data_IF_971572419592
#
_entry.id   IF_971572419592
#
_cell.length_a   1.000
_cell.length_b   1.000
_cell.length_c   1.000
_cell.angle_alpha   90.00
_cell.angle_beta   90.00
_cell.angle_gamma   90.00
#
_symmetry.space_group_name_H-M   'P 1'
#
loop_
_entity.id
_entity.type
_entity.pdbx_description
1 polymer ?
#
# COMPACT_ATOMS: atom_id res chain seq x y z
N UNK A 1 1.23 2.51 5.89
CA UNK A 1 1.26 3.59 5.12
C UNK A 1 -0.07 4.44 5.40
N UNK A 2 -0.42 5.23 5.81
CA UNK A 2 -1.34 6.08 5.62
C UNK A 2 -1.78 6.89 7.00
N UNK A 3 -3.39 7.87 7.18
CA UNK A 3 -3.62 8.52 8.63
C UNK A 3 -3.89 7.31 9.40
N UNK A 4 -3.03 7.62 10.76
CA UNK A 4 -3.31 7.01 12.23
C UNK A 4 -4.84 6.86 12.43
N UNK A 5 -5.48 6.73 11.71
CA UNK A 5 -7.23 6.56 12.10
C UNK A 5 -7.67 5.26 12.49
N UNK A 6 -8.46 4.92 13.38
CA UNK A 6 -9.63 4.12 13.30
C UNK A 6 -9.57 2.86 11.57
N UNK A 7 -10.24 3.58 10.87
CA UNK A 7 -10.47 3.08 9.47
C UNK A 7 -9.23 2.02 9.13
N UNK A 8 -7.93 2.25 9.31
CA UNK A 8 -6.64 1.97 8.59
C UNK A 8 -6.04 0.13 9.47
N UNK A 9 -6.62 0.21 10.49
CA UNK A 9 -6.58 -0.82 11.10
C UNK A 9 -5.06 -1.10 11.77
N UNK A 10 -4.55 -0.02 12.29
CA UNK A 10 -3.12 -0.37 12.47
C UNK A 10 -3.27 -1.09 14.40
N UNK A 11 -4.54 -1.20 14.81
CA UNK A 11 -4.51 -1.69 15.96
C UNK A 11 -4.23 -3.64 15.55
N UNK A 12 -4.81 -3.63 14.39
CA UNK A 12 -5.27 -5.12 13.64
C UNK A 12 -3.41 -5.39 13.03
N UNK A 13 -3.27 -4.50 12.80
CA UNK A 13 -1.91 -4.87 11.97
C UNK A 13 -0.41 -5.17 13.17
N UNK A 14 -0.58 -4.62 14.08
CA UNK A 14 0.32 -4.99 15.50
C UNK A 14 0.02 -5.48 16.39
N UNK A 15 -1.41 -6.14 16.50
CA UNK A 15 -1.70 -7.45 16.75
C UNK A 15 -1.24 -8.94 16.13
N UNK A 16 -1.69 -9.01 14.69
CA UNK A 16 -0.64 -9.61 13.91
C UNK A 16 0.54 -9.91 13.73
N UNK A 17 1.28 -8.61 13.96
CA UNK A 17 2.67 -8.82 13.81
C UNK A 17 3.41 -9.29 14.99
N UNK A 18 2.81 -9.15 16.76
CA UNK A 18 2.83 -9.49 17.95
C UNK A 18 2.88 -11.37 17.82
N UNK A 19 1.90 -11.52 17.01
CA UNK A 19 1.78 -13.11 16.42
C UNK A 19 2.58 -13.75 15.74
N UNK A 20 3.56 -13.49 15.07
CA UNK A 20 4.18 -13.88 14.13
C UNK A 20 6.07 -13.11 14.38
N UNK A 21 6.30 -12.30 15.09
CA UNK A 21 7.34 -11.09 15.55
C UNK A 21 8.75 -12.11 16.36
N UNK A 22 7.91 -12.55 17.37
CA UNK A 22 8.72 -13.74 17.89
C UNK A 22 9.84 -15.22 17.33
N UNK A 23 8.53 -15.56 16.39
CA UNK A 23 9.35 -16.58 15.73
C UNK A 23 10.41 -15.67 14.34
N UNK A 24 10.73 -14.61 13.86
CA UNK A 24 11.53 -13.78 13.51
C UNK A 24 11.80 -12.68 13.80
N UNK A 25 12.88 -12.60 14.61
CA UNK A 25 13.68 -11.53 15.10
C UNK A 25 14.19 -10.43 14.74
N UNK A 26 14.49 -11.11 13.24
CA UNK A 26 14.96 -10.00 12.09
C UNK A 26 14.42 -8.60 11.39
N UNK A 27 13.09 -9.41 11.59
CA UNK A 27 11.77 -8.36 11.18
C UNK A 27 11.52 -7.82 12.02
N UNK A 28 11.23 -5.93 11.65
CA UNK A 28 10.66 -4.78 11.84
C UNK A 28 9.23 -4.45 11.64
N UNK A 29 8.54 -3.49 11.78
CA UNK A 29 7.27 -2.88 11.27
C UNK A 29 7.25 -1.54 11.29
N UNK A 30 7.54 -0.73 10.41
CA UNK A 30 7.55 0.24 9.91
C UNK A 30 6.29 1.32 9.76
N UNK A 31 5.57 2.19 10.46
CA UNK A 31 4.38 2.70 10.57
C UNK A 31 4.89 3.84 10.04
N UNK A 32 4.32 4.73 8.50
CA UNK A 32 4.19 5.53 7.97
C UNK A 32 2.64 6.53 8.06
N UNK A 33 2.75 7.52 8.65
CA UNK A 33 1.60 8.39 9.02
C UNK A 33 1.36 9.00 10.25
N UNK A 34 0.10 10.48 10.20
CA UNK A 34 0.04 10.48 11.12
C UNK A 34 -1.61 10.68 11.82
N UNK A 35 -1.75 10.69 12.65
CA UNK A 35 -3.61 10.87 12.85
C UNK A 35 -3.49 10.79 14.63
N UNK A 36 -4.82 10.46 14.85
CA UNK A 36 -5.79 10.69 15.85
C UNK A 36 -5.11 9.53 16.92
N UNK A 37 -5.02 8.52 16.14
CA UNK A 37 -4.48 6.87 17.20
C UNK A 37 -3.19 7.07 17.52
N UNK A 38 -2.37 8.37 17.37
CA UNK A 38 -0.80 7.82 17.57
C UNK A 38 -0.35 7.57 18.09
N UNK A 39 -1.36 7.85 19.78
CA UNK A 39 -1.25 7.53 20.82
C UNK A 39 -1.36 6.45 21.42
N UNK A 40 -2.52 5.93 20.93
CA UNK A 40 -3.12 4.86 21.45
C UNK A 40 -2.60 3.50 20.65
N UNK A 41 -1.53 3.47 19.54
CA UNK A 41 -0.98 2.82 18.89
C UNK A 41 0.58 2.49 19.41
N UNK A 42 1.05 3.80 19.71
CA UNK A 42 1.89 3.42 20.35
C UNK A 42 1.79 2.71 21.87
N UNK A 43 1.13 3.42 22.66
CA UNK A 43 1.05 2.88 24.07
C UNK A 43 0.36 0.94 23.95
N UNK A 44 -0.08 1.21 22.60
CA UNK A 44 -0.60 -0.52 22.03
C UNK A 44 0.72 -1.75 22.11
N UNK A 45 1.33 -0.97 21.14
CA UNK A 45 2.83 -1.53 20.82
C UNK A 45 3.68 -1.85 21.97
N UNK A 46 3.95 -0.45 23.33
CA UNK A 46 4.24 -1.05 24.42
C UNK A 46 4.04 -2.10 25.31
N UNK A 47 2.50 -2.23 25.14
CA UNK A 47 1.60 -3.35 26.11
C UNK A 47 1.79 -5.03 25.20
N UNK A 48 2.12 -4.82 23.98
CA UNK A 48 2.28 -5.83 23.14
C UNK A 48 4.10 -6.23 23.15
N UNK A 49 4.58 -5.16 23.46
CA UNK A 49 6.11 -5.37 23.66
C UNK A 49 7.01 -5.30 22.46
N UNK A 50 6.59 -4.55 21.86
CA UNK A 50 6.78 -4.79 20.35
C UNK A 50 7.76 -3.05 20.13
N UNK A 51 8.22 -2.37 20.89
CA UNK A 51 8.96 -0.68 21.33
C UNK A 51 10.47 -0.76 20.45
N UNK A 52 10.50 -2.09 20.87
CA UNK A 52 12.51 -2.50 19.87
C UNK A 52 11.97 -2.60 18.54
N UNK A 53 10.86 -2.99 17.75
CA UNK A 53 10.42 -3.69 16.56
C UNK A 53 9.47 -3.11 15.71
N UNK A 54 8.81 -2.08 16.29
CA UNK A 54 7.52 -1.28 15.48
C UNK A 54 8.16 0.42 15.67
N UNK A 55 8.34 0.89 14.73
CA UNK A 55 9.05 2.13 14.43
C UNK A 55 7.96 2.99 14.11
N UNK A 56 7.15 3.82 14.12
CA UNK A 56 6.34 5.49 14.15
C UNK A 56 7.01 6.18 13.44
N UNK A 57 7.29 6.47 11.64
CA UNK A 57 8.01 7.28 11.07
C UNK A 57 7.85 8.69 10.75
N UNK A 58 6.04 8.52 11.45
CA UNK A 58 4.95 10.15 11.38
C UNK A 58 5.23 9.97 9.58
N UNK A 59 5.09 11.77 9.39
CA UNK A 59 4.51 12.22 8.11
C UNK A 59 6.10 11.85 7.09
N UNK A 60 6.03 11.20 5.95
CA UNK A 60 7.37 11.35 5.22
C UNK A 60 7.22 11.84 3.78
N UNK A 61 7.97 12.50 3.49
CA UNK A 61 7.68 13.33 2.53
C UNK A 61 7.69 12.69 1.16
N UNK A 62 8.73 11.67 1.18
CA UNK A 62 8.77 10.58 -0.32
C UNK A 62 8.45 9.06 0.30
N UNK A 63 7.39 8.78 0.47
CA UNK A 63 6.95 7.32 0.97
C UNK A 63 7.86 6.22 0.04
N UNK A 64 8.40 6.69 -1.06
CA UNK A 64 8.68 5.60 -2.15
C UNK A 64 10.06 5.46 -1.89
N UNK A 65 10.52 6.04 -1.29
CA UNK A 65 12.03 5.56 -0.81
C UNK A 65 12.32 4.47 0.45
N UNK A 66 11.39 4.89 1.39
CA UNK A 66 10.57 3.85 2.22
C UNK A 66 10.45 2.52 2.07
N UNK A 67 9.60 2.21 1.04
CA UNK A 67 8.97 1.15 0.12
C UNK A 67 10.10 0.43 -0.66
N UNK A 68 10.94 1.29 -1.18
CA UNK A 68 12.31 0.61 -1.99
C UNK A 68 12.90 -0.31 -1.22
N UNK A 69 13.10 0.34 0.44
CA UNK A 69 14.01 0.00 1.74
C UNK A 69 13.31 -1.35 2.17
N UNK A 70 12.17 -1.83 1.82
CA UNK A 70 11.04 -2.48 2.57
C UNK A 70 11.11 -4.02 1.77
N UNK A 71 10.63 -4.93 2.39
CA UNK A 71 10.49 -6.21 1.99
C UNK A 71 9.72 -6.78 1.83
N UNK A 72 8.48 -6.04 2.16
CA UNK A 72 7.03 -5.93 1.92
C UNK A 72 5.89 -5.38 2.41
N UNK A 73 4.81 -5.02 1.84
CA UNK A 73 3.70 -4.27 2.50
C UNK A 73 2.64 -4.81 3.11
N UNK A 74 2.08 -4.38 3.85
CA UNK A 74 1.10 -4.70 5.15
C UNK A 74 0.23 -3.66 4.98
N UNK A 75 -1.48 -3.99 4.31
CA UNK A 75 -2.35 -2.87 4.90
C UNK A 75 -3.71 -3.88 5.46
N UNK A 76 -4.06 -3.41 6.94
CA UNK A 76 -4.83 -3.80 7.95
C UNK A 76 -6.24 -3.06 7.71
N UNK A 77 -7.05 -2.24 6.67
CA UNK A 77 -7.67 -1.64 6.73
C UNK A 77 -8.88 -1.98 7.28
N UNK A 78 -9.87 -1.60 7.41
CA UNK A 78 -11.26 -2.11 7.89
C UNK A 78 -11.95 -1.73 6.67
N UNK A 79 -11.94 -0.61 6.00
CA UNK A 79 -12.35 -0.61 4.68
C UNK A 79 -11.79 1.09 3.81
N UNK A 80 -11.81 0.65 2.60
CA UNK A 80 -10.86 1.91 1.60
C UNK A 80 -12.15 2.70 0.48
N UNK A 81 -11.94 3.01 -0.08
CA UNK A 81 -12.55 3.49 -1.38
C UNK A 81 -11.59 3.14 -2.62
N UNK A 82 -10.69 3.64 -2.45
CA UNK A 82 -9.08 2.98 -3.81
C UNK A 82 -7.77 3.32 -3.53
N UNK A 83 -7.29 2.44 -2.30
CA UNK A 83 -6.22 2.27 -1.87
C UNK A 83 -4.70 2.74 -2.56
N UNK A 84 -4.32 4.10 -2.64
CA UNK A 84 -3.43 4.29 -3.40
C UNK A 84 -1.98 3.62 -2.97
N UNK A 85 -1.90 3.15 -1.67
CA UNK A 85 -0.73 3.06 -0.87
C UNK A 85 -0.38 1.06 -0.94
N UNK A 86 -1.84 0.73 -1.51
CA UNK A 86 -1.34 -0.13 -2.01
C UNK A 86 -0.51 -0.35 -3.30
N UNK A 87 -1.68 0.55 -4.25
CA UNK A 87 -0.81 0.03 -6.03
C UNK A 87 0.65 0.92 -6.13
N UNK A 88 0.85 1.99 -5.20
CA UNK A 88 2.28 2.49 -5.09
C UNK A 88 3.19 1.34 -4.56
N UNK A 89 2.84 0.57 -3.56
CA UNK A 89 3.64 -0.61 -2.86
C UNK A 89 4.08 -1.65 -4.21
N UNK A 90 3.04 -1.80 -4.86
CA UNK A 90 3.01 -3.05 -5.41
C UNK A 90 3.64 -2.38 -7.09
N UNK A 91 3.67 -1.68 -7.22
CA UNK A 91 4.64 -0.18 -8.50
C UNK A 91 5.78 -0.43 -8.39
N UNK A 92 6.13 -0.47 -6.60
CA UNK A 92 7.92 -0.75 -6.14
C UNK A 92 8.26 -2.22 -6.34
N UNK A 93 7.19 -2.93 -6.63
CA UNK A 93 7.92 -4.52 -6.60
C UNK A 93 7.71 -4.88 -5.20
N UNK A 94 6.89 -4.22 -4.45
CA UNK A 94 6.74 -4.83 -3.11
C UNK A 94 5.91 -6.20 -3.38
N UNK A 95 6.17 -7.34 -2.21
CA UNK A 95 4.87 -8.53 -2.11
C UNK A 95 3.53 -7.66 -1.43
N UNK A 96 2.49 -7.93 -1.49
CA UNK A 96 1.37 -7.01 -0.74
C UNK A 96 0.76 -8.55 -0.26
N UNK A 97 0.81 -7.73 1.39
CA UNK A 97 -1.07 -8.38 1.82
C UNK A 97 -2.07 -7.42 2.21
N UNK A 98 -3.05 -7.42 2.07
CA UNK A 98 -4.08 -6.85 2.20
C UNK A 98 -5.15 -7.16 3.01
N UNK A 99 -6.18 -6.59 3.88
CA UNK A 99 -7.22 -7.31 4.39
C UNK A 99 -8.52 -7.11 3.10
N UNK A 100 -9.15 -7.99 3.22
CA UNK A 100 -9.99 -8.07 1.61
C UNK A 100 -11.52 -7.36 2.25
N UNK A 101 -11.44 -5.97 2.70
CA UNK A 101 -12.44 -5.12 3.03
C UNK A 101 -12.75 -4.80 2.44
N UNK A 102 -14.37 -3.92 2.20
CA UNK A 102 -15.08 -3.57 1.08
C UNK A 102 -14.65 -2.30 0.51
N UNK A 103 -14.56 -2.77 -0.72
CA UNK A 103 -14.47 -1.74 -2.52
C UNK A 103 -12.75 -1.81 -2.09
N UNK A 104 -12.13 -2.09 -3.08
CA UNK A 104 -10.91 -1.73 -3.52
C UNK A 104 -9.83 -2.64 -2.82
N UNK A 105 -9.18 -3.20 -2.50
CA UNK A 105 -8.40 -4.33 -2.17
C UNK A 105 -8.44 -5.78 -3.28
N UNK A 106 -9.50 -6.30 -3.35
CA UNK A 106 -10.30 -7.11 -4.47
C UNK A 106 -10.43 -6.66 -5.57
N UNK A 107 -10.43 -5.83 -5.84
CA UNK A 107 -10.22 -5.31 -7.46
C UNK A 107 -8.79 -4.90 -7.76
N UNK A 108 -7.46 -4.76 -6.72
CA UNK A 108 -6.69 -4.41 -7.15
C UNK A 108 -6.05 -5.98 -7.41
N UNK A 109 -5.79 -6.51 -5.84
CA UNK A 109 -5.02 -7.77 -5.73
C UNK A 109 -5.81 -9.47 -6.68
N UNK A 110 -4.96 -9.87 -7.31
CA UNK A 110 -5.41 -11.19 -7.66
C UNK A 110 -4.38 -11.95 -6.54
N UNK A 111 -5.64 -12.23 -5.67
CA UNK A 111 -5.36 -13.08 -5.07
C UNK A 111 -4.18 -14.57 -4.74
N UNK A 112 -3.44 -14.47 -4.20
CA UNK A 112 -1.89 -15.92 -4.84
C UNK A 112 -1.15 -15.74 -5.73
N UNK A 113 -1.56 -14.55 -6.51
CA UNK A 113 -0.44 -14.46 -7.66
C UNK A 113 0.01 -13.02 -7.12
N UNK A 114 -0.37 -12.11 -7.63
CA UNK A 114 0.32 -10.39 -7.22
C UNK A 114 0.42 -10.04 -5.88
N UNK A 115 -0.09 -10.45 -4.55
CA UNK A 115 -0.46 -10.19 -3.61
C UNK A 115 -1.10 -11.50 -2.79
N UNK A 116 -1.56 -11.39 -1.34
CA UNK A 116 -2.41 -11.93 -0.95
C UNK A 116 -3.68 -11.28 0.25
N UNK A 117 -4.75 -11.24 -0.13
CA UNK A 117 -5.96 -11.34 0.43
C UNK A 117 -6.52 -11.69 1.95
N UNK A 118 -6.95 -11.52 2.89
CA UNK A 118 -6.52 -11.92 3.96
C UNK A 118 -8.40 -11.14 4.57
N UNK A 119 -9.28 -11.88 5.82
CA UNK A 119 -10.45 -11.38 6.04
C UNK A 119 -9.95 -10.21 6.61
N UNK A 120 -11.32 -9.09 6.77
CA UNK A 120 -10.37 -7.92 7.68
C UNK A 120 -11.02 -8.17 8.86
N UNK A 121 -10.45 -7.56 10.01
CA UNK A 121 -10.39 -7.60 11.24
C UNK A 121 -9.74 -8.69 11.92
N UNK A 122 -9.58 -9.80 10.96
CA UNK A 122 -8.91 -10.99 11.43
C UNK A 122 -7.01 -11.21 11.32
N UNK A 123 -7.01 -10.50 12.53
CA UNK A 123 -5.29 -10.46 13.30
C UNK A 123 -4.95 -12.12 12.84
N UNK A 124 -5.75 -13.23 13.26
CA UNK A 124 -4.87 -13.99 12.91
C UNK A 124 -4.46 -14.64 11.54
N UNK A 125 -5.18 -14.23 10.53
CA UNK A 125 -5.09 -14.81 8.99
C UNK A 125 -4.52 -13.45 8.90
N UNK A 126 -4.41 -12.43 9.48
CA UNK A 126 -3.37 -11.13 9.14
C UNK A 126 -1.55 -11.72 9.11
N UNK A 127 -1.72 -12.36 10.39
CA UNK A 127 -0.39 -13.14 10.90
C UNK A 127 0.02 -13.96 9.99
N UNK A 128 -0.90 -15.26 10.15
CA UNK A 128 -0.34 -16.17 9.19
C UNK A 128 0.10 -15.70 7.66
N UNK A 129 -0.56 -14.64 7.23
CA UNK A 129 0.09 -14.75 6.26
C UNK A 129 0.83 -13.81 5.96
N UNK A 130 1.33 -12.95 6.96
CA UNK A 130 2.82 -12.48 7.05
C UNK A 130 3.57 -13.52 7.58
N UNK A 131 3.85 -14.66 8.48
CA UNK A 131 4.49 -15.36 8.60
C UNK A 131 5.08 -15.93 7.59
N UNK A 132 4.20 -16.69 6.74
CA UNK A 132 4.31 -17.07 4.94
C UNK A 132 5.24 -16.27 4.27
N UNK A 133 4.99 -15.51 4.35
CA UNK A 133 5.96 -14.44 3.28
C UNK A 133 7.26 -14.33 4.30
N UNK A 134 7.17 -14.09 5.77
CA UNK A 134 8.51 -13.54 6.68
C UNK A 134 9.24 -14.89 6.48
N UNK A 135 8.53 -16.17 6.42
CA UNK A 135 9.70 -17.34 6.15
C UNK A 135 9.85 -17.93 4.69
N UNK A 136 9.22 -17.45 3.75
CA UNK A 136 9.49 -17.83 2.18
C UNK A 136 10.07 -16.72 1.28
N UNK A 137 11.26 -16.62 1.26
CA UNK A 137 11.72 -15.33 0.52
C UNK A 137 11.51 -15.47 -1.12
N UNK A 138 11.19 -16.95 -1.86
CA UNK A 138 10.82 -17.62 -2.98
C UNK A 138 9.62 -16.45 -3.24
N UNK A 139 8.83 -16.86 -2.29
CA UNK A 139 7.41 -16.97 -2.21
C UNK A 139 6.93 -15.12 -2.67
N UNK A 140 8.17 -14.29 -1.47
CA UNK A 140 7.82 -13.14 -1.59
C UNK A 140 8.18 -12.39 -3.18
N UNK A 141 9.41 -13.00 -3.54
CA UNK A 141 9.89 -12.56 -4.96
C UNK A 141 8.96 -13.23 -6.17
N UNK A 142 7.99 -13.98 -5.83
CA UNK A 142 7.48 -14.57 -7.13
C UNK A 142 6.08 -13.35 -7.15
N UNK A 143 5.70 -13.17 -5.97
CA UNK A 143 4.59 -12.18 -5.66
C UNK A 143 4.85 -10.46 -6.01
N UNK A 144 6.12 -10.42 -5.89
CA UNK A 144 6.60 -9.24 -6.32
C UNK A 144 6.99 -9.02 -7.88
N UNK A 145 7.05 -10.03 -8.39
CA UNK A 145 7.36 -9.86 -9.79
C UNK A 145 6.03 -9.43 -10.49
N UNK A 146 4.86 -10.38 -9.83
CA UNK A 146 4.03 -10.10 -10.30
C UNK A 146 3.19 -8.85 -10.38
N UNK A 147 3.30 -7.94 -8.81
CA UNK A 147 2.68 -7.15 -8.23
C UNK A 147 3.31 -6.11 -9.17
N UNK A 148 4.14 -6.03 -9.73
CA UNK A 148 5.06 -4.74 -10.61
C UNK A 148 3.64 -4.11 -11.70
N UNK A 149 3.14 -5.92 -12.24
CA UNK A 149 2.35 -5.59 -13.55
C UNK A 149 1.35 -4.63 -12.85
N UNK A 150 1.13 -4.07 -11.80
CA UNK A 150 -0.05 -3.20 -11.67
C UNK A 150 -0.01 -2.13 -12.50
N UNK A 151 1.31 -1.37 -13.13
CA UNK A 151 1.05 0.27 -13.86
C UNK A 151 0.29 -0.64 -15.24
N UNK A 152 0.22 -1.46 -15.52
CA UNK A 152 -0.30 -2.02 -16.82
C UNK A 152 -2.04 -1.92 -16.26
N UNK A 153 -2.56 -2.25 -15.12
CA UNK A 153 -3.73 -2.17 -14.88
C UNK A 153 -4.23 -1.23 -14.52
N UNK A 154 -3.47 0.24 -13.89
CA UNK A 154 -3.89 1.18 -12.61
C UNK A 154 -2.99 2.42 -13.27
N UNK A 155 -1.87 2.61 -14.22
CA UNK A 155 -0.64 3.68 -14.42
C UNK A 155 -1.76 4.41 -15.06
N UNK A 156 -1.46 5.79 -14.78
CA UNK A 156 -1.84 7.42 -15.13
C UNK A 156 -1.97 6.66 -16.53
N UNK A 157 -1.25 6.52 -17.64
CA UNK A 157 -1.35 6.31 -19.19
C UNK A 157 -2.98 5.62 -19.48
N UNK A 158 -2.80 4.32 -18.64
CA UNK A 158 -3.87 3.89 -18.91
C UNK A 158 -5.07 4.24 -18.52
N UNK A 159 -5.01 4.78 -17.43
CA UNK A 159 -6.67 5.84 -17.03
C UNK A 159 -6.80 6.77 -17.38
N UNK A 160 -6.12 7.44 -17.98
CA UNK A 160 -6.25 8.81 -18.83
C UNK A 160 -6.59 8.15 -20.24
N UNK A 161 -6.34 7.12 -20.95
CA UNK A 161 -6.87 6.54 -22.13
C UNK A 161 -8.45 5.74 -21.87
N UNK A 162 -8.59 5.25 -21.11
CA UNK A 162 -10.29 4.67 -20.56
C UNK A 162 -10.87 6.27 -20.44
N UNK A 163 -11.12 7.26 -19.55
CA UNK A 163 -11.21 8.11 -19.62
C UNK A 163 -11.56 8.98 -21.00
N UNK A 164 -10.73 9.02 -21.45
CA UNK A 164 -10.77 9.46 -23.15
C UNK A 164 -11.76 8.80 -24.19
N UNK A 165 -11.56 7.29 -23.73
CA UNK A 165 -12.43 6.79 -24.37
C UNK A 165 -13.96 6.66 -24.12
N UNK A 166 -13.96 6.95 -22.46
CA UNK A 166 -15.30 7.41 -22.46
C UNK A 166 -16.23 8.73 -22.48
N UNK A 167 -15.21 9.68 -22.55
CA UNK A 167 -15.78 10.93 -23.14
C UNK A 167 -16.20 10.79 -24.11
N UNK A 168 -15.52 10.14 -25.39
CA UNK A 168 -15.90 10.11 -26.98
C UNK A 168 -17.16 9.48 -27.04
N UNK A 169 -17.57 8.29 -25.86
CA UNK A 169 -18.67 7.36 -26.36
C UNK A 169 -19.80 8.92 -25.49
N UNK A 170 -19.96 9.71 -24.83
CA UNK A 170 -20.81 9.85 -23.85
C UNK A 170 -20.75 11.84 -24.44
N UNK A 171 -20.11 12.37 -25.06
CA UNK A 171 -20.01 13.57 -25.22
C UNK A 171 -19.77 13.55 -26.41
N UNK A 172 -19.39 12.61 -27.36
CA UNK A 172 -18.96 12.81 -29.01
C UNK A 172 -17.83 14.19 -29.22
N UNK A 173 -17.57 14.14 -28.28
CA UNK A 173 -16.07 15.12 -28.33
C UNK A 173 -14.92 14.51 -28.81
N UNK A 174 -14.26 15.18 -30.18
CA UNK A 174 -13.27 14.25 -30.63
C UNK A 174 -11.80 14.54 -30.07
N UNK A 175 -11.10 13.83 -30.23
CA UNK A 175 -9.57 14.17 -29.14
C UNK A 175 -9.41 15.85 -28.96
N UNK A 176 -8.19 15.58 -27.92
CA UNK A 176 -8.03 16.74 -27.52
C UNK A 176 -6.54 16.68 -28.79
N UNK A 177 -6.61 17.87 -29.61
CA UNK A 177 -5.29 17.85 -30.02
C UNK A 177 -4.00 17.93 -29.53
N UNK A 178 -3.00 17.46 -29.95
CA UNK A 178 -2.04 16.84 -29.15
C UNK A 178 -1.40 18.46 -29.28
N UNK A 179 -1.33 18.88 -27.62
CA UNK A 179 -0.93 20.35 -27.68
C UNK A 179 0.88 19.63 -27.37
N UNK A 180 1.52 20.20 -28.34
CA UNK A 180 3.15 19.91 -28.61
C UNK A 180 3.67 19.86 -27.11
N UNK A 181 4.38 19.28 -26.58
CA UNK A 181 5.17 19.18 -25.11
C UNK A 181 6.19 20.19 -25.51
N UNK A 182 6.17 20.78 -26.39
CA UNK A 182 7.51 21.99 -26.55
C UNK A 182 6.73 23.74 -26.40
N UNK A 183 5.77 23.23 -25.57
CA UNK A 183 5.10 24.83 -25.15
C UNK A 183 4.79 25.40 -24.31
N UNK A 184 5.08 24.78 -22.88
CA UNK A 184 5.18 25.36 -21.78
C UNK A 184 6.57 25.71 -21.52
N UNK A 185 6.69 26.71 -21.89
CA UNK A 185 7.81 27.91 -21.47
C UNK A 185 7.09 28.41 -19.92
N UNK A 186 7.95 27.53 -18.80
CA UNK A 186 7.24 28.79 -17.26
C UNK A 186 7.99 29.83 -17.49
N UNK A 187 7.30 30.96 -17.27
CA UNK A 187 7.93 32.19 -16.81
C UNK A 187 9.23 32.34 -15.77
N UNK A 188 10.39 32.94 -16.60
CA UNK A 188 11.41 32.95 -15.73
C UNK A 188 11.21 34.00 -14.60
N UNK A 189 11.54 33.57 -13.20
CA UNK A 189 11.79 34.27 -11.70
C UNK A 189 13.12 35.11 -12.70
N UNK A 190 12.55 36.51 -12.58
CA UNK A 190 13.59 37.61 -12.56
C UNK A 190 13.79 38.21 -10.91
N UNK A 191 14.87 38.12 -10.90
CA UNK A 191 15.59 38.49 -9.42
C UNK A 191 15.14 39.87 -8.80
#
# INVERSE_FOLDING_TARGET
MGRLVKQKGFDILLEAFRLCSDRHPQWSLYILGEGDERETLEAMAETLKLQERVKFLGLVKDPSLVLRDTDMFVMSSRFEGFPLALIEAMACGLPVISTDCPTGPSEIIRNGVDGILVPAEDAHALSAAMECLLADPEKRRRLATEAVNIVDRFGAEKVMMLWDQLRMQVVGIPQRLDVDKESIVLPGHRS
#
